data_IF_938595850614
#
_entry.id   IF_938595850614
#
_cell.length_a   1.000
_cell.length_b   1.000
_cell.length_c   1.000
_cell.angle_alpha   90.00
_cell.angle_beta   90.00
_cell.angle_gamma   90.00
#
_symmetry.space_group_name_H-M   'P 1'
#
loop_
_entity.id
_entity.type
_entity.pdbx_description
1 polymer ?
#
# COMPACT_ATOMS: atom_id res chain seq x y z
N UNK A 1 17.04 -9.55 1.96
CA UNK A 1 16.88 -8.51 2.54
C UNK A 1 16.89 -8.32 4.14
N UNK A 2 17.74 -7.76 4.47
CA UNK A 2 18.11 -7.10 6.00
C UNK A 2 16.65 -7.10 6.81
N UNK A 3 15.54 -6.42 6.01
CA UNK A 3 14.89 -5.60 6.53
C UNK A 3 13.50 -7.17 6.70
N UNK A 4 13.94 -8.28 6.26
CA UNK A 4 12.85 -9.54 5.95
C UNK A 4 13.57 -10.54 7.41
N UNK A 5 14.82 -10.08 7.83
CA UNK A 5 15.45 -11.06 8.47
C UNK A 5 14.48 -12.48 9.53
N UNK A 6 13.79 -11.80 9.94
CA UNK A 6 12.79 -12.22 11.26
C UNK A 6 11.62 -13.23 10.71
N UNK A 7 11.84 -13.01 9.69
CA UNK A 7 10.31 -14.13 8.45
C UNK A 7 11.54 -14.95 8.09
N UNK A 8 11.11 -16.76 8.79
CA UNK A 8 11.43 -17.71 8.35
C UNK A 8 11.00 -18.49 7.73
N UNK A 9 9.73 -18.39 7.25
CA UNK A 9 8.76 -18.68 6.02
C UNK A 9 9.91 -18.33 4.72
N UNK A 10 10.17 -19.73 4.23
CA UNK A 10 10.56 -19.05 2.74
C UNK A 10 9.58 -19.02 2.10
N UNK A 11 8.27 -19.42 1.75
CA UNK A 11 7.02 -18.92 0.58
C UNK A 11 7.02 -17.40 0.62
N UNK A 12 7.11 -17.03 2.07
CA UNK A 12 6.97 -15.37 2.30
C UNK A 12 8.23 -14.45 1.50
N UNK A 13 9.67 -15.07 1.90
CA UNK A 13 10.52 -14.49 1.57
C UNK A 13 10.85 -14.54 -0.11
N UNK A 14 10.49 -15.41 -0.88
CA UNK A 14 10.52 -15.78 -2.26
C UNK A 14 9.52 -14.83 -2.77
N UNK A 15 8.57 -14.44 -2.13
CA UNK A 15 7.00 -13.80 -2.82
C UNK A 15 7.63 -12.17 -2.50
N UNK A 16 8.50 -12.40 -1.17
CA UNK A 16 8.91 -10.60 -1.02
C UNK A 16 9.46 -9.96 -1.45
N UNK A 17 9.98 -10.43 -2.20
CA UNK A 17 11.22 -10.39 -3.38
C UNK A 17 10.89 -10.08 -5.04
N UNK A 18 9.58 -10.18 -5.00
CA UNK A 18 8.69 -10.10 -6.22
C UNK A 18 8.05 -8.82 -5.89
N UNK A 19 7.84 -8.11 -4.93
CA UNK A 19 7.24 -6.77 -4.22
C UNK A 19 8.36 -5.27 -3.83
N UNK A 20 9.33 -5.47 -3.42
CA UNK A 20 10.13 -5.08 -3.02
C UNK A 20 11.87 -5.15 -3.89
N UNK A 21 12.21 -4.06 -3.88
CA UNK A 21 13.41 -4.16 -5.00
C UNK A 21 14.60 -4.73 -3.64
N UNK A 22 15.55 -5.15 -4.78
CA UNK A 22 16.81 -6.04 -3.73
C UNK A 22 17.64 -5.18 -3.35
N UNK A 23 18.28 -4.40 -4.02
CA UNK A 23 19.13 -3.36 -4.13
C UNK A 23 19.01 -2.06 -3.28
N UNK A 24 17.66 -1.76 -2.99
CA UNK A 24 17.32 -0.78 -2.04
C UNK A 24 16.70 -0.92 -0.62
N UNK A 25 16.18 -2.75 -0.84
CA UNK A 25 15.49 -2.79 -0.03
C UNK A 25 13.89 -1.87 0.22
N UNK A 26 13.39 -0.95 -0.70
CA UNK A 26 12.06 -0.84 -0.54
C UNK A 26 11.32 -1.24 -1.66
N UNK A 27 10.18 -0.83 -1.91
CA UNK A 27 9.35 -0.32 -2.26
C UNK A 27 8.31 0.81 -2.55
N UNK A 28 7.72 0.52 -4.04
CA UNK A 28 6.38 1.15 -4.92
C UNK A 28 5.57 0.52 -5.15
N UNK A 29 4.43 0.54 -4.34
CA UNK A 29 3.18 0.23 -4.62
C UNK A 29 2.02 1.01 -5.18
N UNK A 30 1.41 0.60 -5.95
CA UNK A 30 0.22 1.91 -6.69
C UNK A 30 -1.01 0.58 -6.33
N UNK A 31 -1.91 0.79 -5.20
CA UNK A 31 -3.25 0.21 -4.95
C UNK A 31 -4.04 1.28 -5.94
N UNK A 32 -4.87 0.17 -6.41
CA UNK A 32 -6.41 0.61 -7.65
C UNK A 32 -6.91 -0.42 -7.13
N UNK A 33 -7.44 -0.79 -5.91
CA UNK A 33 -9.03 -0.89 -5.13
C UNK A 33 -9.84 -0.36 -5.25
N UNK A 34 -9.72 1.20 -5.00
CA UNK A 34 -11.13 2.19 -5.09
C UNK A 34 -11.75 1.85 -6.10
N UNK A 35 -11.94 0.98 -6.91
CA UNK A 35 -13.05 1.19 -7.79
C UNK A 35 -14.41 0.07 -6.73
N UNK A 36 -13.69 -0.70 -5.89
CA UNK A 36 -15.05 -0.94 -4.95
C UNK A 36 -15.39 0.04 -4.02
N UNK A 37 -14.91 0.82 -3.76
CA UNK A 37 -14.94 1.84 -2.34
C UNK A 37 -15.78 2.77 -3.04
N UNK A 38 -15.36 3.29 -4.89
CA UNK A 38 -16.02 5.08 -5.29
C UNK A 38 -16.31 4.78 -7.06
N UNK A 39 -16.25 3.28 -6.84
CA UNK A 39 -16.71 2.99 -8.36
C UNK A 39 -15.86 3.27 -9.49
N UNK A 40 -16.20 3.32 -11.05
CA UNK A 40 -15.13 3.92 -11.96
C UNK A 40 -14.88 5.60 -11.50
N UNK A 41 -13.95 5.46 -11.51
CA UNK A 41 -13.31 6.64 -10.83
C UNK A 41 -12.06 6.81 -12.29
N UNK A 42 -11.90 8.35 -12.53
CA UNK A 42 -10.40 8.47 -13.25
C UNK A 42 -9.03 7.62 -13.22
N UNK A 43 -8.68 7.23 -13.86
CA UNK A 43 -7.14 6.42 -14.04
C UNK A 43 -7.37 4.83 -13.73
N UNK A 44 -8.66 4.48 -13.51
CA UNK A 44 -9.19 3.07 -12.84
C UNK A 44 -10.29 2.72 -14.24
N UNK A 45 -10.85 3.38 -15.19
CA UNK A 45 -11.92 3.02 -16.48
C UNK A 45 -11.19 2.19 -17.17
N UNK A 46 -9.57 2.72 -18.11
CA UNK A 46 -9.46 1.84 -18.75
C UNK A 46 -7.85 0.87 -17.45
N UNK A 47 -8.32 0.09 -17.12
CA UNK A 47 -7.37 -0.74 -16.01
C UNK A 47 -6.19 -1.80 -16.89
N UNK A 48 -6.26 -1.79 -17.68
CA UNK A 48 -4.82 -2.43 -18.15
C UNK A 48 -3.77 -1.22 -18.86
N UNK A 49 -4.36 0.31 -19.39
CA UNK A 49 -3.60 1.03 -19.83
C UNK A 49 -3.13 1.40 -18.26
N UNK A 50 -3.76 1.30 -17.39
CA UNK A 50 -2.94 1.90 -15.61
C UNK A 50 -2.04 0.68 -15.06
N UNK A 51 -2.78 -0.46 -15.54
CA UNK A 51 -1.43 -1.16 -15.20
C UNK A 51 -0.21 -1.25 -15.74
N UNK A 52 -0.15 -0.96 -17.45
CA UNK A 52 1.05 -0.79 -17.83
C UNK A 52 1.65 0.57 -17.47
N UNK A 53 1.38 1.17 -17.36
CA UNK A 53 1.78 3.15 -17.20
C UNK A 53 2.64 2.61 -16.06
N UNK A 54 1.99 2.05 -14.90
CA UNK A 54 2.85 2.34 -13.47
C UNK A 54 4.10 1.35 -13.77
N UNK A 55 3.42 -0.27 -14.25
CA UNK A 55 5.17 -0.82 -14.57
C UNK A 55 5.97 0.08 -15.92
N UNK A 56 5.74 0.41 -16.74
CA UNK A 56 6.76 1.03 -17.22
C UNK A 56 7.48 2.03 -16.30
N UNK A 57 6.57 3.05 -15.82
CA UNK A 57 6.78 3.87 -14.31
C UNK A 57 8.09 2.91 -13.45
N UNK A 58 7.99 1.88 -13.42
CA UNK A 58 8.99 1.25 -12.69
C UNK A 58 8.18 0.69 -11.29
N UNK A 59 7.33 0.61 -10.83
CA UNK A 59 6.46 0.38 -9.72
C UNK A 59 7.02 -0.94 -9.24
N UNK A 60 7.17 -1.39 -7.97
CA UNK A 60 7.40 -2.59 -8.18
C UNK A 60 6.00 -3.62 -7.98
N UNK A 61 5.07 -3.48 -7.43
CA UNK A 61 3.55 -3.90 -7.53
C UNK A 61 2.80 -3.23 -7.54
N UNK A 62 1.38 -3.57 -8.29
CA UNK A 62 0.02 -3.28 -8.18
C UNK A 62 -0.67 -3.92 -6.91
N UNK A 63 -1.76 -3.05 -6.49
CA UNK A 63 -2.42 -3.53 -5.64
C UNK A 63 -4.50 -3.54 -6.16
N UNK A 64 -4.84 -5.13 -6.48
CA UNK A 64 -5.80 -4.76 -7.12
C UNK A 64 -6.77 -5.72 -6.29
N UNK A 65 -8.15 -5.57 -6.66
CA UNK A 65 -9.29 -6.48 -6.04
C UNK A 65 -9.54 -7.62 -7.10
N UNK A 66 -9.77 -9.09 -6.73
CA UNK A 66 -9.75 -9.94 -7.70
C UNK A 66 -10.88 -9.83 -9.07
N UNK A 67 -11.63 -9.65 -8.84
CA UNK A 67 -12.52 -9.59 -10.12
C UNK A 67 -11.73 -8.60 -11.17
N UNK A 68 -11.40 -7.77 -11.25
CA UNK A 68 -10.20 -6.70 -11.61
C UNK A 68 -9.31 -7.06 -12.39
N UNK A 69 -8.51 -7.94 -11.93
CA UNK A 69 -7.22 -8.56 -12.17
C UNK A 69 -6.83 -8.86 -13.06
N UNK A 70 -8.21 -10.01 -13.72
CA UNK A 70 -8.34 -10.51 -15.49
C UNK A 70 -8.36 -9.50 -16.49
N UNK A 71 -8.86 -8.12 -15.93
CA UNK A 71 -9.34 -6.74 -16.71
C UNK A 71 -8.12 -5.91 -16.76
N UNK A 72 -7.06 -6.02 -15.84
CA UNK A 72 -6.23 -5.09 -15.62
C UNK A 72 -4.51 -5.43 -15.60
N UNK A 73 -4.35 -6.82 -14.65
CA UNK A 73 -3.11 -7.25 -14.45
C UNK A 73 -3.03 -7.76 -16.27
N UNK A 74 -1.11 -7.57 -16.75
CA UNK A 74 -0.65 -7.78 -17.83
C UNK A 74 -0.85 -9.46 -18.03
N UNK A 75 -0.84 -9.83 -16.93
CA UNK A 75 -1.32 -11.83 -17.08
C UNK A 75 0.54 -12.22 -17.58
N UNK A 76 1.23 -11.55 -17.78
CA UNK A 76 2.69 -12.06 -18.56
C UNK A 76 3.86 -10.76 -17.85
N UNK A 77 4.70 -11.01 -17.82
CA UNK A 77 5.48 -10.54 -17.52
C UNK A 77 6.06 -10.47 -15.95
N UNK A 78 7.33 -10.30 -15.61
CA UNK A 78 7.61 -10.15 -14.03
C UNK A 78 8.87 -8.88 -13.21
N UNK A 79 7.62 -8.26 -14.39
CA UNK A 79 8.25 -6.33 -13.81
C UNK A 79 7.03 -5.59 -12.97
N UNK A 80 6.04 -6.53 -12.37
CA UNK A 80 5.80 -5.92 -11.36
C UNK A 80 4.42 -7.05 -10.77
N UNK A 81 4.81 -6.93 -9.61
CA UNK A 81 4.05 -8.05 -8.52
C UNK A 81 2.59 -7.80 -8.54
N UNK A 82 2.02 -8.72 -8.01
CA UNK A 82 0.39 -8.10 -7.43
C UNK A 82 0.10 -9.11 -6.38
N UNK A 83 -1.08 -7.76 -5.48
CA UNK A 83 -0.96 -7.93 -4.62
C UNK A 83 -2.56 -7.71 -4.79
N UNK A 84 -3.49 -8.79 -4.15
CA UNK A 84 -5.29 -9.37 -4.08
C UNK A 84 -5.63 -8.60 -2.62
N UNK A 85 -6.02 -7.45 -3.29
CA UNK A 85 -6.99 -6.83 -1.69
C UNK A 85 -8.28 -7.89 -1.46
N UNK A 86 -8.52 -7.95 0.47
CA UNK A 86 -9.27 -9.19 0.52
C UNK A 86 -10.02 -9.00 1.08
N UNK A 87 -10.52 -7.54 1.12
CA UNK A 87 -11.49 -6.32 2.49
C UNK A 87 -12.25 -5.90 0.82
N UNK A 88 -13.61 -5.88 1.37
CA UNK A 88 -14.26 -4.29 0.78
C UNK A 88 -15.44 -3.78 1.59
N UNK A 89 -15.74 -2.55 0.99
CA UNK A 89 -16.82 -1.98 1.82
C UNK A 89 -16.52 -0.92 0.91
N UNK A 90 -17.74 -0.04 0.75
CA UNK A 90 -18.08 0.99 -0.55
C UNK A 90 -18.69 2.33 0.47
N UNK A 91 -18.02 3.77 0.17
CA UNK A 91 -18.69 5.18 0.29
C UNK A 91 -20.06 5.23 0.01
N UNK A 92 -20.75 4.64 -0.58
CA UNK A 92 -22.08 4.86 -0.60
C UNK A 92 -23.18 3.48 0.63
N UNK A 93 -22.50 2.97 1.51
CA UNK A 93 -22.78 1.86 2.61
C UNK A 93 -23.22 3.08 3.42
N UNK A 94 -24.18 2.69 4.43
CA UNK A 94 -24.35 3.50 5.75
C UNK A 94 -23.54 3.41 6.60
N UNK A 95 -22.79 2.85 6.37
CA UNK A 95 -21.25 2.22 7.31
C UNK A 95 -19.95 2.23 6.47
N UNK A 96 -19.69 3.16 5.89
CA UNK A 96 -18.38 3.08 4.79
C UNK A 96 -17.21 3.03 5.49
N UNK A 97 -16.80 3.26 7.35
CA UNK A 97 -15.89 2.50 7.45
C UNK A 97 -15.76 0.91 7.61
N UNK A 98 -17.07 0.23 7.61
CA UNK A 98 -16.84 -1.17 7.76
C UNK A 98 -16.75 -1.98 6.45
N UNK A 99 -15.46 -2.94 6.95
CA UNK A 99 -14.80 -3.64 6.05
C UNK A 99 -15.30 -4.81 6.53
N UNK A 100 -15.24 -6.13 4.96
CA UNK A 100 -16.28 -7.34 5.25
C UNK A 100 -14.83 -8.23 4.32
N UNK A 101 -14.33 -9.28 4.64
CA UNK A 101 -13.67 -10.26 3.78
C UNK A 101 -14.65 -10.56 2.38
N UNK A 102 -13.95 -10.18 1.23
CA UNK A 102 -14.81 -10.38 0.03
C UNK A 102 -13.55 -11.91 -0.87
N UNK A 103 -12.42 -11.97 -0.42
CA UNK A 103 -11.44 -13.06 -1.14
C UNK A 103 -10.74 -13.68 -0.15
N UNK A 104 -10.14 -15.58 -0.42
CA UNK A 104 -9.50 -15.29 0.52
C UNK A 104 -8.29 -15.43 0.21
N UNK A 105 -7.01 -15.99 0.98
CA UNK A 105 -5.55 -16.35 1.06
C UNK A 105 -5.52 -17.11 -0.59
N UNK A 106 -6.09 -18.35 -0.65
CA UNK A 106 -6.11 -19.56 -1.31
C UNK A 106 -6.77 -18.93 -2.73
N UNK A 107 -7.63 -18.34 -3.13
CA UNK A 107 -7.89 -17.74 -3.85
C UNK A 107 -6.83 -16.92 -4.56
N UNK A 108 -6.85 -15.96 -4.16
CA UNK A 108 -5.97 -14.78 -4.27
C UNK A 108 -4.44 -15.94 -4.83
N UNK A 109 -4.05 -16.81 -4.60
CA UNK A 109 -2.63 -17.65 -4.77
C UNK A 109 -3.04 -18.47 -5.78
N UNK A 110 -4.59 -18.61 -6.01
CA UNK A 110 -4.91 -19.01 -7.23
C UNK A 110 -4.67 -18.36 -8.70
N UNK A 111 -4.61 -17.14 -8.36
CA UNK A 111 -4.75 -15.67 -8.69
C UNK A 111 -3.35 -15.43 -9.15
N UNK A 112 -2.31 -16.49 -8.51
CA UNK A 112 -0.53 -15.60 -9.05
C UNK A 112 -0.65 -14.64 -8.19
N UNK A 113 -1.36 -14.71 -7.37
CA UNK A 113 -0.95 -13.02 -6.02
C UNK A 113 0.55 -13.47 -5.45
N UNK A 114 1.63 -12.35 -5.56
CA UNK A 114 2.97 -11.82 -4.46
C UNK A 114 2.77 -11.88 -3.43
N UNK A 115 1.34 -10.93 -2.66
CA UNK A 115 0.64 -10.81 -1.54
C UNK A 115 -0.66 -10.68 -1.64
N UNK A 116 -1.01 -10.70 -0.38
CA UNK A 116 -2.45 -9.92 -0.10
C UNK A 116 -2.48 -8.43 0.45
N UNK A 117 -3.64 -8.18 1.05
CA UNK A 117 -3.94 -7.30 1.82
C UNK A 117 -5.12 -6.66 2.22
N UNK A 118 -5.02 -6.58 3.83
CA UNK A 118 -6.60 -5.94 4.40
C UNK A 118 -6.60 -4.88 4.93
N UNK A 119 -7.76 -4.35 5.14
CA UNK A 119 -7.85 -2.89 5.74
C UNK A 119 -8.39 -2.86 6.91
N UNK A 120 -8.13 -2.64 8.49
CA UNK A 120 -8.86 -1.86 9.18
C UNK A 120 -8.59 -0.43 9.47
N UNK A 121 -10.14 0.14 9.74
CA UNK A 121 -9.93 1.71 10.50
C UNK A 121 -10.19 1.34 11.92
N UNK A 122 -9.15 1.89 12.68
CA UNK A 122 -8.63 1.74 14.15
C UNK A 122 -9.21 2.66 14.48
N UNK A 123 -10.72 2.07 15.64
CA UNK A 123 -11.43 2.89 16.63
C UNK A 123 -12.83 3.39 15.50
N UNK A 124 -13.17 2.16 14.57
CA UNK A 124 -14.57 2.39 14.18
C UNK A 124 -15.49 1.31 14.52
N UNK A 125 -16.78 1.79 14.63
CA UNK A 125 -17.85 1.09 15.37
C UNK A 125 -17.89 -0.38 14.70
N UNK A 126 -16.69 -1.58 15.64
CA UNK A 126 -17.42 -2.94 15.37
C UNK A 126 -15.82 -3.48 14.85
N UNK A 127 -14.79 -2.44 15.32
CA UNK A 127 -13.28 -2.95 14.74
C UNK A 127 -12.78 -3.99 15.13
N UNK A 128 -13.41 -4.64 16.24
CA UNK A 128 -13.20 -6.08 16.90
C UNK A 128 -13.41 -7.09 15.85
N UNK A 129 -14.42 -7.06 14.78
CA UNK A 129 -14.61 -7.86 14.01
C UNK A 129 -13.29 -8.50 12.45
N UNK A 130 -12.86 -6.66 12.59
CA UNK A 130 -11.73 -6.53 11.60
C UNK A 130 -10.20 -6.91 12.17
N UNK A 131 -10.29 -6.82 13.18
CA UNK A 131 -9.34 -7.18 14.06
C UNK A 131 -9.23 -8.88 14.16
N UNK A 132 -10.03 -8.96 14.24
CA UNK A 132 -10.80 -11.03 14.50
C UNK A 132 -9.99 -11.13 12.66
N UNK A 133 -10.69 -10.96 11.64
CA UNK A 133 -10.50 -11.17 10.57
C UNK A 133 -8.93 -10.73 9.98
N UNK A 134 -8.60 -9.87 10.37
CA UNK A 134 -7.09 -9.59 10.35
C UNK A 134 -6.09 -10.86 11.23
N UNK A 135 -6.52 -11.42 12.37
CA UNK A 135 -5.50 -12.41 13.39
C UNK A 135 -5.97 -13.84 12.51
N UNK A 136 -7.37 -13.87 12.06
CA UNK A 136 -7.62 -15.54 11.25
C UNK A 136 -6.62 -15.22 9.72
N UNK A 137 -6.67 -14.20 8.80
CA UNK A 137 -6.12 -14.20 7.88
C UNK A 137 -4.21 -14.17 7.62
N UNK A 138 -3.93 -13.32 9.04
CA UNK A 138 -2.18 -14.19 9.44
C UNK A 138 -2.14 -14.85 9.47
N UNK A 139 -2.75 -15.77 10.39
CA UNK A 139 -2.54 -17.57 9.99
C UNK A 139 -2.86 -18.12 9.18
N UNK A 140 -3.39 -17.80 8.16
CA UNK A 140 -3.66 -18.84 6.90
C UNK A 140 -2.45 -17.81 6.11
N UNK A 141 -2.05 -16.78 6.00
CA UNK A 141 -1.00 -16.58 5.20
C UNK A 141 0.44 -16.81 6.07
N UNK A 142 0.62 -16.81 6.93
CA UNK A 142 1.89 -18.09 7.51
C UNK A 142 1.86 -19.27 7.38
N UNK A 143 0.72 -19.84 7.01
CA UNK A 143 0.26 -21.31 6.80
C UNK A 143 0.65 -21.64 4.93
N UNK A 144 0.64 -20.35 4.07
CA UNK A 144 0.58 -20.69 2.68
C UNK A 144 1.97 -19.68 2.38
N UNK A 145 2.53 -19.57 3.07
CA UNK A 145 3.84 -18.52 2.95
C UNK A 145 3.40 -17.07 2.17
N UNK A 146 2.36 -16.61 2.29
CA UNK A 146 1.92 -15.49 1.42
C UNK A 146 2.60 -14.42 2.86
N UNK A 147 2.83 -13.14 2.07
CA UNK A 147 2.94 -11.94 2.68
C UNK A 147 1.67 -11.02 2.95
N UNK A 148 1.32 -10.76 3.89
CA UNK A 148 0.21 -9.68 4.44
C UNK A 148 0.49 -8.48 4.83
N UNK A 149 -0.32 -7.38 3.89
CA UNK A 149 0.32 -5.95 4.01
C UNK A 149 -1.61 -5.70 4.76
N UNK A 150 -0.63 -5.22 6.00
CA UNK A 150 -2.04 -4.78 6.68
C UNK A 150 -2.06 -2.94 7.01
N UNK A 151 -3.55 -2.54 5.75
CA UNK A 151 -3.98 -1.23 5.80
C UNK A 151 -4.31 -0.87 6.93
N UNK A 152 -3.86 -0.05 8.07
CA UNK A 152 -4.29 0.58 9.55
C UNK A 152 -4.64 1.79 9.62
N UNK A 153 -5.83 2.14 9.71
CA UNK A 153 -5.93 3.73 10.26
C UNK A 153 -6.92 3.65 11.23
N UNK A 154 -6.26 4.74 12.14
CA UNK A 154 -7.43 5.35 12.91
C UNK A 154 -8.20 6.01 12.43
N UNK A 155 -9.67 5.50 11.99
CA UNK A 155 -10.79 6.33 11.40
C UNK A 155 -11.74 5.66 12.68
N UNK A 156 -12.71 6.85 13.24
CA UNK A 156 -13.99 6.36 13.78
C UNK A 156 -14.43 7.41 13.98
N UNK A 157 -15.98 7.93 14.73
CA UNK A 157 -16.69 8.85 14.65
C UNK A 157 -15.92 9.60 16.25
N UNK A 158 -15.11 8.89 16.81
CA UNK A 158 -14.45 9.70 18.22
C UNK A 158 -12.78 9.95 17.66
N UNK A 159 -12.08 9.72 16.23
CA UNK A 159 -11.37 10.23 15.49
C UNK A 159 -11.38 11.53 14.99
N UNK A 160 -10.66 12.48 15.79
CA UNK A 160 -10.35 13.45 14.69
C UNK A 160 -9.68 13.97 14.20
N UNK A 161 -8.27 13.25 14.49
CA UNK A 161 -7.16 13.55 13.61
C UNK A 161 -7.01 12.21 12.85
N UNK A 162 -6.80 11.62 11.98
CA UNK A 162 -6.68 10.45 11.33
C UNK A 162 -5.08 10.63 11.43
N UNK A 163 -4.31 11.31 11.35
CA UNK A 163 -3.01 11.70 10.85
C UNK A 163 -2.18 12.03 12.56
N UNK A 164 -2.87 12.23 13.26
CA UNK A 164 -2.34 12.18 14.62
C UNK A 164 -1.17 11.11 15.15
N UNK A 165 0.02 11.55 15.70
CA UNK A 165 1.41 10.80 15.79
C UNK A 165 0.70 9.46 16.80
N UNK A 166 0.41 9.60 17.37
CA UNK A 166 -0.10 8.73 18.41
C UNK A 166 -0.82 7.52 18.33
N UNK A 167 -2.32 8.09 17.34
CA UNK A 167 -2.97 7.24 16.77
C UNK A 167 -2.85 5.89 15.42
N UNK A 168 -1.79 6.79 15.05
CA UNK A 168 -1.21 6.01 13.84
C UNK A 168 -0.43 5.45 14.39
N UNK A 169 0.57 5.50 15.10
CA UNK A 169 1.91 4.64 15.76
C UNK A 169 1.13 3.50 16.32
N UNK A 170 -0.22 3.35 17.32
CA UNK A 170 -1.22 2.72 17.81
C UNK A 170 -1.56 2.07 16.90
N UNK A 171 -1.93 2.37 15.37
CA UNK A 171 -2.51 1.27 15.02
C UNK A 171 -1.62 0.58 13.83
N UNK A 172 -0.31 1.49 13.49
CA UNK A 172 0.72 0.45 13.29
C UNK A 172 1.29 -0.41 13.89
N UNK A 173 1.01 -0.60 15.03
CA UNK A 173 1.87 -1.27 16.03
C UNK A 173 0.83 -2.49 15.98
N UNK A 174 -0.70 -2.18 16.23
CA UNK A 174 -1.60 -3.41 16.36
C UNK A 174 -1.84 -4.30 15.28
N UNK A 175 -1.18 -3.31 14.11
CA UNK A 175 -1.09 -4.25 12.75
C UNK A 175 -0.06 -5.37 12.44
N UNK A 176 0.73 -4.98 13.26
CA UNK A 176 1.55 -5.71 13.84
C UNK A 176 1.75 -6.73 14.62
N UNK A 177 1.43 -6.96 15.48
CA UNK A 177 1.35 -7.83 16.68
C UNK A 177 0.04 -8.17 16.48
N UNK A 178 -0.57 -8.25 15.39
CA UNK A 178 -1.97 -9.07 14.96
C UNK A 178 -1.16 -10.06 13.88
N UNK A 179 0.05 -9.88 13.24
CA UNK A 179 0.48 -10.67 12.23
C UNK A 179 1.00 -10.28 10.98
N UNK A 180 0.61 -9.07 10.65
CA UNK A 180 1.07 -8.44 9.47
C UNK A 180 2.72 -8.25 9.37
N UNK A 181 3.06 -8.72 7.95
CA UNK A 181 4.49 -8.54 7.53
C UNK A 181 4.89 -7.44 7.01
N UNK A 182 3.80 -6.37 6.55
CA UNK A 182 4.15 -5.21 6.15
C UNK A 182 2.96 -4.21 6.59
N UNK A 183 2.99 -2.99 7.25
CA UNK A 183 2.13 -2.14 7.63
C UNK A 183 1.63 -0.97 6.96
N UNK A 184 0.26 -0.92 5.86
CA UNK A 184 0.11 0.13 5.59
C UNK A 184 -0.33 1.49 6.43
N UNK A 185 0.22 3.21 6.86
CA UNK A 185 -0.66 3.66 7.38
C UNK A 185 -0.14 5.20 6.61
N UNK A 186 -1.05 6.25 7.41
CA UNK A 186 -0.69 7.67 7.16
C UNK A 186 0.34 8.32 7.04
N UNK A 187 1.30 9.16 6.71
CA UNK A 187 2.04 9.98 7.04
C UNK A 187 1.72 10.95 8.17
N UNK A 188 2.20 11.08 9.29
CA UNK A 188 1.99 12.21 10.26
C UNK A 188 1.91 13.49 9.55
N UNK A 189 2.91 14.05 8.91
CA UNK A 189 3.01 15.22 8.53
C UNK A 189 3.95 16.05 8.50
N UNK A 190 5.02 15.35 9.55
CA UNK A 190 6.39 15.57 9.86
C UNK A 190 7.40 14.42 10.13
N UNK A 191 8.75 14.56 9.82
CA UNK A 191 9.44 13.74 9.98
C UNK A 191 9.97 13.12 11.00
N UNK A 192 9.66 13.96 11.91
CA UNK A 192 9.93 13.69 13.80
C UNK A 192 9.13 12.55 13.94
N UNK A 193 8.02 12.87 14.03
CA UNK A 193 7.03 12.45 14.70
C UNK A 193 6.64 11.08 13.87
N UNK A 194 6.96 11.00 12.46
CA UNK A 194 6.71 9.73 11.36
C UNK A 194 7.72 8.63 11.97
N UNK A 195 9.15 9.21 12.05
CA UNK A 195 10.38 8.48 12.87
C UNK A 195 9.71 7.75 14.44
N UNK A 196 8.96 8.70 15.08
CA UNK A 196 8.59 7.87 15.68
C UNK A 196 7.44 6.48 15.94
N UNK A 197 6.36 6.71 14.84
CA UNK A 197 5.94 6.19 14.07
C UNK A 197 6.60 4.54 13.56
N UNK A 198 7.71 4.98 12.80
CA UNK A 198 8.54 3.36 12.27
C UNK A 198 8.98 3.01 13.17
N UNK A 199 9.69 3.49 14.54
CA UNK A 199 10.07 3.05 15.51
C UNK A 199 9.84 2.09 16.52
N UNK A 200 8.20 2.33 16.59
CA UNK A 200 6.97 1.94 17.13
C UNK A 200 6.28 1.00 16.81
N UNK A 201 6.97 0.20 15.36
CA UNK A 201 6.25 -0.63 14.42
C UNK A 201 7.51 -1.78 13.93
N UNK A 202 7.00 -2.89 15.04
CA UNK A 202 8.08 -4.23 14.23
C UNK A 202 7.93 -4.25 13.05
N UNK A 203 7.10 -4.18 12.28
CA UNK A 203 6.87 -4.55 10.81
C UNK A 203 7.24 -3.38 9.98
N UNK A 204 8.05 -3.56 8.15
CA UNK A 204 8.14 -2.41 8.11
C UNK A 204 6.71 -1.66 7.43
N UNK A 205 7.36 -0.29 7.22
CA UNK A 205 5.67 0.58 7.37
C UNK A 205 5.78 1.24 5.73
N UNK A 206 5.02 0.81 4.99
CA UNK A 206 4.76 1.64 3.73
C UNK A 206 3.61 2.66 3.82
N UNK A 207 4.39 3.92 3.59
CA UNK A 207 3.40 5.43 3.60
C UNK A 207 2.20 5.47 2.50
N UNK A 208 0.72 5.32 2.80
CA UNK A 208 -0.44 5.43 2.26
C UNK A 208 -0.34 7.10 1.58
N UNK A 209 -0.68 7.75 0.46
CA UNK A 209 -0.27 8.64 -0.62
C UNK A 209 -1.69 9.62 -0.01
N UNK A 210 -2.51 9.43 0.92
CA UNK A 210 -3.90 10.21 1.22
C UNK A 210 -4.45 10.47 -0.21
N UNK A 211 -5.30 11.40 0.20
CA UNK A 211 -5.96 12.04 -1.05
C UNK A 211 -5.50 12.68 -1.97
N UNK A 212 -5.32 13.32 -3.26
CA UNK A 212 -4.97 13.38 -4.17
C UNK A 212 -4.49 14.80 -3.81
N UNK A 213 -2.63 15.67 -3.61
CA UNK A 213 -2.22 17.09 -3.58
C UNK A 213 -2.39 17.99 -4.47
N UNK A 214 -2.14 19.16 -3.99
CA UNK A 214 -2.27 20.16 -4.92
C UNK A 214 -0.82 20.14 -6.51
N UNK A 215 -0.32 19.74 -5.50
CA UNK A 215 1.09 19.95 -6.77
C UNK A 215 1.46 18.49 -6.75
N UNK A 216 2.68 18.43 -7.89
CA UNK A 216 3.72 17.27 -7.77
C UNK A 216 4.88 17.27 -6.32
N UNK A 217 5.33 18.67 -7.30
CA UNK A 217 5.77 18.84 -5.58
C UNK A 217 5.74 18.69 -4.06
N UNK A 218 4.56 19.06 -4.08
CA UNK A 218 4.13 18.83 -2.70
C UNK A 218 3.80 17.41 -2.29
N UNK A 219 3.15 16.24 -3.03
CA UNK A 219 3.34 14.99 -3.39
C UNK A 219 4.71 14.13 -3.43
N UNK A 220 5.13 14.67 -3.63
CA UNK A 220 7.01 14.30 -4.18
C UNK A 220 7.49 14.58 -2.80
N UNK A 221 7.54 15.52 -1.81
CA UNK A 221 7.75 15.74 -1.16
C UNK A 221 7.66 14.89 0.21
N UNK A 222 6.42 14.78 0.63
CA UNK A 222 5.78 14.41 1.43
C UNK A 222 6.17 12.94 0.82
N UNK A 223 6.47 12.07 0.06
CA UNK A 223 7.49 11.02 0.07
C UNK A 223 8.63 10.70 0.87
N UNK A 224 9.21 11.90 0.23
CA UNK A 224 11.07 12.03 0.30
C UNK A 224 11.18 11.98 2.26
N UNK A 225 10.25 12.87 2.42
CA UNK A 225 10.04 13.09 4.24
C UNK A 225 9.69 11.73 4.50
N UNK A 226 8.76 11.03 4.40
CA UNK A 226 8.56 9.89 4.81
C UNK A 226 9.58 8.63 4.71
N UNK A 227 10.48 8.78 3.45
CA UNK A 227 11.68 7.49 3.47
C UNK A 227 12.84 8.74 4.35
N UNK A 228 12.87 9.72 4.69
CA UNK A 228 13.46 10.19 5.29
C UNK A 228 13.30 9.40 7.12
N UNK A 229 12.32 9.67 6.85
CA UNK A 229 12.00 9.01 8.68
C UNK A 229 11.95 7.69 8.76
N UNK A 230 12.24 6.82 8.09
CA UNK A 230 12.69 5.43 7.84
C UNK A 230 11.66 4.38 6.64
N UNK A 231 10.89 4.87 6.42
CA UNK A 231 10.15 4.15 5.99
C UNK A 231 10.57 3.39 4.83
N UNK A 232 9.85 1.99 4.51
CA UNK A 232 9.89 0.92 3.91
C UNK A 232 9.56 1.03 2.66
N UNK A 233 9.21 2.10 2.06
CA UNK A 233 8.51 2.18 0.96
C UNK A 233 6.79 2.96 0.43
N UNK A 234 6.48 2.66 0.03
CA UNK A 234 4.89 3.86 -0.28
C UNK A 234 4.22 2.63 -1.25
N UNK A 235 2.85 3.17 -0.59
CA UNK A 235 1.75 2.42 -1.18
C UNK A 235 0.91 3.69 -1.62
N UNK A 236 0.72 4.39 -2.74
CA UNK A 236 0.47 5.76 -3.42
C UNK A 236 -0.53 5.23 -4.71
N UNK A 237 -1.66 5.69 -4.42
CA UNK A 237 -2.51 4.92 -5.40
C UNK A 237 -2.93 7.01 -6.34
N UNK A 238 -3.82 7.41 -5.90
CA UNK A 238 -4.68 8.54 -6.35
C UNK A 238 -3.90 9.59 -7.43
N UNK A 239 -2.62 9.45 -6.49
CA UNK A 239 -1.33 10.68 -6.74
C UNK A 239 -1.09 10.38 -8.16
N UNK A 240 -0.77 8.99 -8.38
CA UNK A 240 -0.19 8.42 -9.67
C UNK A 240 -0.92 8.16 -10.74
N UNK A 241 -2.29 7.13 -10.39
CA UNK A 241 -3.43 6.54 -11.27
C UNK A 241 -4.00 8.19 -11.73
N UNK A 242 -4.23 8.92 -11.30
CA UNK A 242 -5.19 10.38 -11.80
C UNK A 242 -4.34 11.29 -11.84
N UNK A 243 -2.93 10.48 -12.14
CA UNK A 243 -2.09 11.92 -12.87
C UNK A 243 -2.06 12.21 -14.44
N UNK A 244 -1.74 13.14 -15.16
CA UNK A 244 -1.74 12.93 -16.31
C UNK A 244 -1.08 12.21 -17.23
N UNK A 245 0.09 12.43 -16.68
CA UNK A 245 1.89 11.28 -16.93
C UNK A 245 1.97 10.60 -15.99
N UNK A 246 1.36 9.02 -16.44
CA UNK A 246 1.07 8.33 -14.80
C UNK A 246 2.35 7.58 -15.11
N UNK A 247 3.28 7.45 -16.22
CA UNK A 247 4.78 7.08 -16.45
C UNK A 247 5.40 7.89 -15.73
N UNK A 248 5.83 9.10 -15.84
CA UNK A 248 6.36 10.40 -15.37
C UNK A 248 6.63 10.27 -13.55
N UNK A 249 5.21 10.40 -12.89
CA UNK A 249 4.69 10.59 -11.62
C UNK A 249 5.32 9.38 -10.65
N UNK A 250 4.96 8.36 -11.67
CA UNK A 250 5.36 7.21 -11.40
C UNK A 250 7.58 6.78 -11.25
N UNK A 251 8.11 7.29 -11.96
CA UNK A 251 9.52 7.04 -12.09
C UNK A 251 10.27 8.44 -10.85
N UNK A 252 9.20 9.12 -11.07
CA UNK A 252 9.40 10.47 -10.06
C UNK A 252 9.48 9.74 -8.77
N UNK A 253 8.48 9.04 -8.40
CA UNK A 253 8.27 8.12 -6.92
C UNK A 253 9.47 7.51 -6.97
N UNK A 254 9.32 6.41 -7.75
CA UNK A 254 10.61 5.79 -7.68
C UNK A 254 11.93 5.98 -7.58
N UNK A 255 12.63 7.33 -7.83
CA UNK A 255 13.59 7.92 -8.30
C UNK A 255 13.92 8.27 -6.67
N UNK A 256 12.83 9.15 -6.07
CA UNK A 256 13.20 9.18 -4.89
C UNK A 256 13.07 7.97 -3.96
N UNK A 257 12.43 6.90 -3.95
CA UNK A 257 12.50 5.25 -3.13
C UNK A 257 13.32 4.64 -3.30
N UNK A 258 14.19 4.49 -4.16
CA UNK A 258 14.90 3.25 -5.05
C UNK A 258 16.39 4.08 -4.98
N UNK A 259 16.59 5.39 -5.19
CA UNK A 259 17.93 6.07 -5.58
C UNK A 259 18.15 7.05 -4.43
N UNK A 260 17.45 7.67 -3.45
CA UNK A 260 16.95 8.73 -2.90
C UNK A 260 17.14 10.16 -3.59
N UNK A 261 16.82 10.05 -4.38
CA UNK A 261 16.76 11.61 -5.49
C UNK A 261 16.60 13.04 -4.76
N UNK A 262 16.72 13.72 -4.94
CA UNK A 262 15.68 15.27 -4.87
C UNK A 262 14.56 14.92 -5.64
N UNK A 263 14.19 16.18 -4.99
CA UNK A 263 12.49 16.66 -5.56
C UNK A 263 12.55 17.10 -6.48
N UNK A 264 13.84 18.11 -6.95
CA UNK A 264 13.68 18.62 -8.20
C UNK A 264 14.10 17.71 -8.97
N UNK A 265 15.06 16.81 -8.88
CA UNK A 265 15.64 15.65 -9.76
C UNK A 265 14.33 14.97 -9.80
N UNK A 266 13.69 14.28 -9.65
CA UNK A 266 12.36 13.68 -8.97
C UNK A 266 11.48 14.49 -10.13
N UNK A 267 11.14 15.96 -10.07
CA UNK A 267 10.69 16.65 -11.09
C UNK A 267 10.89 16.52 -12.54
N UNK A 268 12.06 16.06 -13.01
CA UNK A 268 12.31 16.09 -14.00
C UNK A 268 11.97 15.26 -14.92
N UNK A 269 11.47 14.00 -14.25
CA UNK A 269 10.94 13.03 -15.12
C UNK A 269 9.32 12.82 -15.57
N UNK A 270 8.78 13.64 -14.84
CA UNK A 270 7.04 14.32 -15.34
C UNK A 270 7.47 15.35 -16.33
N UNK A 271 6.62 14.74 -17.61
CA UNK A 271 6.68 15.55 -19.31
C UNK A 271 5.73 16.93 -18.65
N UNK A 272 6.58 18.00 -18.88
CA UNK A 272 6.02 19.34 -18.72
C UNK A 272 5.00 19.51 -19.79
N UNK A 273 3.26 19.78 -19.83
CA UNK A 273 3.03 19.73 -20.73
C UNK A 273 3.02 21.51 -21.63
#
# INVERSE_FOLDING_TARGET
>A
MELFKDIKNLGKLVRLERIFDRDSEKTVIVPMDHGVSNGPIKGLIDMKKTVNDVAEGGANAVLLHKGIVRHGHRGYGKDVGLIIHLSGGTAISPNPLKKVIVTTVEEAIRMGADAVSIHVNVGSDEDWEAYRDLGMIAETCEYWGMPLIAMMYPRGKHIQNERDPELVAHAARLGAELGADIVKTSYTGDIDSFREVVRGCPAPIVVAGGPKTNTDEEFLQMIKDAMEAGAAGVAVGRNIFQHDDVVGITRAVCKIVHENADVEEALKEIRKK
#
